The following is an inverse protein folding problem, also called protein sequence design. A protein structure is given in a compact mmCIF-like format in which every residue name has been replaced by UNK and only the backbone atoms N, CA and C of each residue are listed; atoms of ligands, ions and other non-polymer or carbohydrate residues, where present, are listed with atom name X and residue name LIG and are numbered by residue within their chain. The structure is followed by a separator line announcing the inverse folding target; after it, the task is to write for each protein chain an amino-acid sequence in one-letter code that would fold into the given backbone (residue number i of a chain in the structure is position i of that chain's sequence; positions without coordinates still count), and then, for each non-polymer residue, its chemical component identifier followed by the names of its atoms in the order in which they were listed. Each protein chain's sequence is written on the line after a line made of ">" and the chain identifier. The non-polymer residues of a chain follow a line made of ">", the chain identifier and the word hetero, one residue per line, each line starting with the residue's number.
data_IF_384561311202
#
_entry.id   IF_384561311202
#
_cell.length_a   1.000
_cell.length_b   1.000
_cell.length_c   1.000
_cell.angle_alpha   90.00
_cell.angle_beta   90.00
_cell.angle_gamma   90.00
#
_symmetry.space_group_name_H-M   'P 1'
#
loop_
_entity.id
_entity.type
_entity.pdbx_description
1 polymer ?
#
# COMPACT_ATOMS: atom_id res chain seq x y z
N UNK A 1 -0.78 11.05 -7.68
CA UNK A 1 0.46 11.00 -7.60
C UNK A 1 0.56 9.78 -8.84
N UNK A 2 1.57 9.81 -9.07
CA UNK A 2 2.39 8.63 -9.79
C UNK A 2 3.08 7.98 -9.59
N UNK A 3 3.23 6.68 -9.74
CA UNK A 3 4.12 5.71 -9.39
C UNK A 3 4.80 4.86 -9.85
N UNK A 4 6.04 4.47 -9.81
CA UNK A 4 6.92 3.30 -10.35
C UNK A 4 7.33 2.59 -9.39
N UNK A 5 7.27 1.15 -9.29
CA UNK A 5 8.08 0.47 -8.73
C UNK A 5 8.87 -0.42 -9.59
N UNK A 6 10.18 -1.20 -9.34
CA UNK A 6 10.82 -1.74 -9.84
C UNK A 6 10.52 -3.34 -9.75
N UNK A 7 10.96 -4.81 -10.43
CA UNK A 7 10.70 -5.71 -10.42
C UNK A 7 11.17 -6.32 -9.52
N UNK A 8 12.54 -5.82 -8.61
CA UNK A 8 13.05 -5.86 -7.45
C UNK A 8 12.39 -5.93 -6.21
N UNK A 9 11.71 -4.88 -6.18
CA UNK A 9 11.18 -4.45 -5.04
C UNK A 9 9.90 -5.21 -4.41
N UNK A 10 9.04 -5.87 -5.88
CA UNK A 10 7.95 -6.78 -5.89
C UNK A 10 8.76 -8.38 -5.24
N UNK A 11 9.61 -8.51 -6.20
CA UNK A 11 10.19 -9.67 -5.42
C UNK A 11 11.28 -9.71 -4.15
N UNK A 12 10.72 -8.66 -3.42
CA UNK A 12 11.62 -8.25 -2.39
C UNK A 12 10.33 -8.89 -0.99
N UNK A 13 9.52 -8.76 -1.31
CA UNK A 13 8.28 -9.11 -0.38
C UNK A 13 7.98 -10.83 -0.20
N UNK A 14 9.02 -11.73 -1.17
CA UNK A 14 8.96 -13.35 -0.75
C UNK A 14 10.13 -13.55 0.35
N UNK A 15 10.85 -12.61 0.81
CA UNK A 15 11.51 -12.30 1.67
C UNK A 15 11.29 -12.07 3.06
N UNK A 16 9.79 -11.61 3.27
CA UNK A 16 9.77 -10.59 4.20
C UNK A 16 8.50 -11.24 5.24
N UNK A 17 8.28 -10.08 6.26
CA UNK A 17 8.00 -10.04 7.62
C UNK A 17 6.33 -9.76 7.48
N UNK A 18 5.08 -9.98 8.30
CA UNK A 18 4.09 -9.38 8.13
C UNK A 18 4.24 -7.68 7.57
N UNK A 19 4.58 -7.36 8.21
CA UNK A 19 4.06 -5.75 8.60
C UNK A 19 4.68 -5.34 6.76
N UNK A 20 5.59 -5.98 6.24
CA UNK A 20 5.87 -5.20 4.94
C UNK A 20 4.76 -6.05 3.84
N UNK A 21 4.05 -7.00 3.91
CA UNK A 21 2.72 -7.05 3.34
C UNK A 21 1.82 -6.24 3.63
N UNK A 22 1.50 -5.81 4.98
CA UNK A 22 1.04 -4.53 5.06
C UNK A 22 1.42 -2.96 4.64
N UNK A 23 2.21 -3.07 3.58
CA UNK A 23 2.45 -2.31 2.80
C UNK A 23 2.20 -2.06 1.43
N UNK A 24 1.86 -3.38 0.82
CA UNK A 24 1.26 -3.61 -0.01
C UNK A 24 0.38 -3.45 -0.28
N UNK A 25 -0.80 -3.68 1.08
CA UNK A 25 -2.04 -3.59 0.85
C UNK A 25 -2.27 -1.94 1.00
N UNK A 26 -1.59 -1.70 1.77
CA UNK A 26 -2.12 0.30 1.78
C UNK A 26 -1.90 0.78 0.34
N UNK A 27 -1.19 0.41 -0.48
CA UNK A 27 -0.83 0.98 -1.89
C UNK A 27 -1.94 0.26 -2.75
N UNK A 28 -2.21 -0.73 -2.13
CA UNK A 28 -3.87 -1.49 -3.34
C UNK A 28 -5.07 -0.54 -2.85
N UNK A 29 -4.75 -0.04 -1.47
CA UNK A 29 -5.66 1.18 -1.11
C UNK A 29 -5.61 2.13 -2.19
N UNK A 30 -4.85 3.28 -1.62
CA UNK A 30 -4.34 4.14 -2.47
C UNK A 30 -4.79 4.15 -3.98
N UNK A 31 -4.35 2.72 -4.54
CA UNK A 31 -4.61 2.41 -6.63
C UNK A 31 -6.54 2.62 -6.16
N UNK A 32 -6.79 1.98 -5.42
CA UNK A 32 -8.36 2.03 -5.76
C UNK A 32 -9.61 3.45 -5.51
N UNK A 33 -8.76 3.82 -4.56
CA UNK A 33 -9.44 5.23 -3.93
C UNK A 33 -8.60 6.35 -5.04
N UNK A 34 -8.32 5.72 -6.12
CA UNK A 34 -7.59 6.59 -6.92
C UNK A 34 -6.56 7.68 -7.28
N UNK A 35 -5.69 8.05 -5.34
CA UNK A 35 -4.72 8.40 -4.75
C UNK A 35 -3.74 8.24 -5.59
N UNK A 36 -3.23 7.54 -6.05
CA UNK A 36 -1.83 6.89 -6.92
C UNK A 36 -2.27 6.17 -8.12
N UNK A 37 -1.43 6.27 -8.86
CA UNK A 37 -1.55 5.91 -10.26
C UNK A 37 -0.46 4.83 -10.32
N UNK A 38 -0.40 3.72 -10.13
CA UNK A 38 0.66 3.04 -10.20
C UNK A 38 1.00 2.74 -11.62
N UNK A 39 2.31 2.97 -12.79
CA UNK A 39 2.63 2.53 -14.49
C UNK A 39 3.37 1.47 -13.97
N UNK A 40 2.60 0.09 -14.72
CA UNK A 40 3.51 -1.01 -14.41
C UNK A 40 3.66 -1.36 -15.88
N UNK A 41 4.74 -1.08 -16.71
CA UNK A 41 5.51 -1.61 -17.59
C UNK A 41 5.37 -3.37 -17.51
N UNK A 42 5.19 -3.98 -19.30
CA UNK A 42 5.09 -5.47 -19.06
C UNK A 42 5.91 -5.99 -18.96
N UNK A 43 7.09 -5.10 -18.99
CA UNK A 43 8.76 -5.97 -18.81
C UNK A 43 9.07 -6.14 -17.16
N UNK A 44 8.28 -5.68 -16.48
CA UNK A 44 8.44 -5.92 -14.84
C UNK A 44 7.61 -6.99 -14.87
N UNK A 45 6.23 -7.19 -15.13
CA UNK A 45 5.38 -8.15 -15.36
C UNK A 45 6.42 -9.35 -15.61
N UNK A 46 7.53 -9.20 -16.89
CA UNK A 46 7.70 -10.70 -17.54
C UNK A 46 8.94 -11.08 -16.38
N UNK A 47 9.82 -10.31 -15.74
CA UNK A 47 11.03 -10.24 -15.08
C UNK A 47 10.09 -10.51 -13.51
N UNK A 48 9.17 -10.06 -13.45
CA UNK A 48 8.52 -10.53 -11.97
C UNK A 48 8.32 -12.02 -12.05
N UNK A 49 7.49 -12.82 -13.35
CA UNK A 49 7.30 -14.31 -13.65
C UNK A 49 8.60 -14.88 -13.83
N UNK A 50 9.38 -14.27 -14.38
CA UNK A 50 10.71 -15.12 -14.46
C UNK A 50 11.81 -15.60 -13.58
N UNK A 51 11.61 -14.31 -12.23
CA UNK A 51 12.59 -14.37 -11.55
C UNK A 51 11.48 -14.83 -9.55
N UNK A 52 10.47 -14.59 -9.96
CA UNK A 52 9.55 -15.55 -8.83
C UNK A 52 10.00 -16.75 -7.68
N UNK A 53 10.36 -17.52 -8.72
CA UNK A 53 10.46 -18.71 -8.22
C UNK A 53 12.07 -18.72 -7.44
N UNK A 54 12.97 -18.28 -8.33
CA UNK A 54 14.14 -17.71 -7.87
C UNK A 54 14.46 -16.97 -6.03
N UNK A 55 13.45 -16.29 -6.43
CA UNK A 55 13.85 -15.32 -5.04
C UNK A 55 12.91 -16.37 -4.35
N UNK A 56 11.54 -17.04 -4.15
CA UNK A 56 11.24 -17.52 -3.38
C UNK A 56 11.97 -18.79 -2.74
N UNK A 57 12.69 -19.16 -3.72
CA UNK A 57 13.83 -20.30 -3.06
C UNK A 57 14.70 -20.12 -2.54
N UNK A 58 15.26 -18.96 -2.93
CA UNK A 58 16.11 -18.48 -2.06
C UNK A 58 16.13 -18.00 -0.60
N UNK A 59 14.59 -17.61 -0.47
CA UNK A 59 13.99 -17.59 1.18
C UNK A 59 13.85 -18.54 1.61
N UNK A 60 13.65 -19.56 0.87
CA UNK A 60 13.43 -20.96 1.84
C UNK A 60 14.74 -22.14 2.09
N UNK A 61 15.62 -22.13 1.01
CA UNK A 61 17.04 -22.60 1.75
C UNK A 61 16.99 -22.60 3.06
N UNK A 62 16.88 -21.79 4.05
CA UNK A 62 17.47 -22.20 5.28
C UNK A 62 16.39 -22.86 5.85
N UNK A 63 15.20 -22.82 5.79
CA UNK A 63 14.35 -23.54 6.49
C UNK A 63 14.25 -24.76 5.56
N UNK A 64 14.57 -25.18 4.64
CA UNK A 64 14.94 -26.64 3.76
C UNK A 64 16.11 -27.36 4.36
N UNK A 65 17.01 -26.70 4.74
CA UNK A 65 17.79 -27.55 5.61
C UNK A 65 17.67 -27.36 7.36
N UNK A 66 16.96 -26.69 7.58
CA UNK A 66 17.10 -26.72 9.02
C UNK A 66 16.32 -28.04 9.52
N UNK A 67 17.53 -28.31 10.44
CA UNK A 67 17.11 -30.22 11.11
C UNK A 67 17.58 -29.78 12.72
N UNK A 68 16.93 -30.45 13.12
CA UNK A 68 16.97 -31.25 14.47
C UNK A 68 17.76 -31.85 15.17
N UNK A 69 19.67 -31.12 15.45
CA UNK A 69 20.83 -32.86 14.97
C UNK A 69 21.06 -32.81 16.26
N UNK A 70 20.00 -33.25 17.20
CA UNK A 70 20.74 -33.31 18.49
C UNK A 70 21.44 -34.81 19.12
N UNK A 71 22.44 -34.66 19.71
CA UNK A 71 23.31 -35.73 19.64
C UNK A 71 23.38 -35.73 21.65
N UNK A 72 23.06 -37.09 21.84
CA UNK A 72 23.26 -36.93 23.54
C UNK A 72 24.29 -38.77 23.86
N UNK A 73 24.53 -38.02 24.82
CA UNK A 73 26.01 -39.27 25.38
C UNK A 73 24.67 -40.46 25.80
N UNK A 74 25.12 -41.50 26.41
CA UNK A 74 24.23 -42.81 26.63
C UNK A 74 24.01 -42.32 28.16
N UNK A 75 24.66 -41.73 28.86
CA UNK A 75 24.23 -41.33 30.76
C UNK A 75 22.65 -40.38 30.21
N UNK A 76 22.25 -40.27 29.21
CA UNK A 76 21.00 -39.22 29.20
C UNK A 76 19.49 -40.39 29.13
N UNK A 77 19.81 -41.25 28.93
CA UNK A 77 18.57 -42.23 28.38
C UNK A 77 18.09 -42.54 29.86
N UNK A 78 18.86 -42.72 30.81
CA UNK A 78 17.64 -43.08 31.81
C UNK A 78 17.06 -42.02 32.54
N UNK A 79 16.90 -40.77 32.06
CA UNK A 79 16.30 -39.80 32.24
C UNK A 79 14.78 -39.30 31.85
N UNK A 80 13.87 -39.29 32.26
CA UNK A 80 12.61 -38.78 31.70
C UNK A 80 13.12 -37.66 30.78
N UNK A 81 13.42 -36.48 30.67
CA UNK A 81 13.63 -35.45 30.26
C UNK A 81 14.36 -35.98 28.27
N UNK A 82 15.33 -36.71 28.40
CA UNK A 82 15.55 -37.22 27.05
C UNK A 82 14.55 -37.81 26.58
N UNK A 83 13.62 -38.63 26.66
CA UNK A 83 12.15 -38.86 25.73
C UNK A 83 11.29 -38.20 25.58
N UNK A 84 11.48 -37.12 26.30
CA UNK A 84 10.54 -36.02 26.26
C UNK A 84 10.90 -35.19 25.34
N UNK A 85 12.44 -34.59 24.53
CA UNK A 85 13.21 -34.27 24.26
C UNK A 85 13.25 -35.11 22.66
N UNK A 86 13.26 -36.50 23.11
CA UNK A 86 13.10 -37.11 21.43
C UNK A 86 11.83 -36.82 20.66
N UNK A 87 10.87 -36.78 21.66
CA UNK A 87 9.31 -36.90 21.66
C UNK A 87 9.62 -35.49 20.74
N UNK A 88 9.69 -34.50 21.28
CA UNK A 88 9.38 -32.67 20.75
C UNK A 88 10.43 -32.75 19.67
N UNK A 89 11.45 -33.35 19.18
CA UNK A 89 12.22 -33.48 17.99
C UNK A 89 11.39 -34.45 16.41
N UNK A 90 10.88 -35.25 16.95
CA UNK A 90 9.98 -36.15 15.81
C UNK A 90 8.52 -35.19 16.30
N UNK A 91 8.21 -34.11 16.79
CA UNK A 91 6.95 -33.56 16.65
C UNK A 91 7.30 -32.30 15.93
N UNK A 92 8.54 -31.91 16.06
CA UNK A 92 8.93 -30.78 14.94
C UNK A 92 9.30 -31.25 13.74
N UNK A 93 10.00 -32.42 13.52
CA UNK A 93 10.24 -33.06 12.41
C UNK A 93 9.19 -32.60 11.54
N UNK A 94 8.00 -33.27 12.37
CA UNK A 94 6.57 -33.58 11.32
C UNK A 94 6.17 -32.56 11.09
N UNK A 95 5.64 -31.98 11.43
CA UNK A 95 5.78 -29.94 11.70
C UNK A 95 6.32 -29.86 10.87
N UNK A 96 7.56 -29.52 10.39
CA UNK A 96 8.58 -28.81 9.76
C UNK A 96 8.26 -29.36 8.25
N UNK A 97 8.15 -30.87 8.01
CA UNK A 97 8.02 -31.39 6.97
C UNK A 97 6.66 -31.01 6.55
N UNK A 98 5.51 -30.98 6.95
CA UNK A 98 4.07 -30.79 6.79
C UNK A 98 4.08 -29.27 6.21
N UNK A 99 4.82 -28.27 7.10
CA UNK A 99 5.09 -26.47 6.55
C UNK A 99 5.62 -26.36 5.30
N UNK A 100 6.56 -27.34 4.91
CA UNK A 100 7.25 -27.33 3.37
C UNK A 100 6.29 -27.70 2.76
N UNK A 101 5.59 -29.03 2.79
CA UNK A 101 5.00 -29.77 1.65
C UNK A 101 3.70 -28.44 1.71
N UNK A 102 3.11 -28.15 2.49
CA UNK A 102 1.93 -26.81 2.25
C UNK A 102 2.40 -25.77 1.10
N UNK A 103 3.35 -25.27 2.08
CA UNK A 103 4.63 -23.98 0.71
C UNK A 103 5.01 -24.75 -0.40
N UNK A 104 5.14 -25.97 -0.68
CA UNK A 104 5.50 -26.15 -2.13
C UNK A 104 4.33 -26.17 -3.16
N UNK A 105 3.17 -26.84 -1.99
CA UNK A 105 1.74 -26.41 -2.73
C UNK A 105 1.02 -25.33 -2.85
N UNK A 106 1.63 -24.36 -2.31
CA UNK A 106 1.29 -23.03 -2.52
C UNK A 106 2.10 -21.82 -3.60
N UNK A 107 3.19 -22.51 -3.53
CA UNK A 107 4.24 -21.71 -4.54
C UNK A 107 3.86 -22.29 -6.20
N UNK A 108 3.62 -23.38 -5.88
CA UNK A 108 3.27 -24.34 -7.08
C UNK A 108 1.44 -23.78 -7.75
N UNK A 109 0.90 -23.29 -6.93
CA UNK A 109 -0.64 -22.77 -7.36
C UNK A 109 -0.32 -21.40 -6.90
N UNK A 110 0.82 -20.38 -6.98
CA UNK A 110 0.34 -19.04 -7.11
C UNK A 110 -0.09 -19.07 -5.86
N UNK A 111 -0.04 -19.24 -4.75
CA UNK A 111 -1.14 -19.01 -3.31
C UNK A 111 -0.71 -18.25 -2.34
N UNK A 112 0.90 -17.96 -2.42
CA UNK A 112 1.34 -17.11 -1.18
C UNK A 112 0.50 -16.45 -0.76
N UNK A 113 0.60 -15.70 0.34
CA UNK A 113 -0.24 -14.00 0.63
C UNK A 113 0.50 -12.90 -0.38
N UNK A 114 1.96 -12.98 -0.35
CA UNK A 114 2.04 -11.91 -1.42
C UNK A 114 2.31 -12.03 -2.61
N UNK A 115 1.55 -13.34 -3.42
CA UNK A 115 1.10 -13.60 -5.15
C UNK A 115 -0.16 -13.05 -5.08
N UNK A 116 -1.06 -13.01 -4.38
CA UNK A 116 -2.83 -12.80 -3.80
C UNK A 116 -2.68 -11.01 -3.89
N UNK A 117 -1.53 -10.22 -2.95
CA UNK A 117 -1.93 -9.16 -3.42
C UNK A 117 -1.07 -8.40 -4.08
N UNK A 118 0.02 -8.95 -4.66
CA UNK A 118 0.85 -8.70 -5.93
C UNK A 118 -0.07 -8.59 -7.21
N UNK A 119 -0.57 -9.75 -7.42
CA UNK A 119 -1.74 -9.87 -8.40
C UNK A 119 -2.74 -8.51 -8.70
N UNK A 120 -3.50 -8.43 -7.01
CA UNK A 120 -4.39 -7.62 -7.11
C UNK A 120 -3.61 -5.94 -7.23
N UNK A 121 -2.54 -6.02 -6.88
CA UNK A 121 -2.13 -4.50 -7.01
C UNK A 121 -1.51 -4.58 -9.02
N UNK A 122 -1.57 -5.64 -9.40
CA UNK A 122 -1.40 -5.86 -11.06
C UNK A 122 -2.33 -5.43 -11.83
N UNK A 123 -3.87 -6.00 -11.49
CA UNK A 123 -5.16 -5.97 -12.26
C UNK A 123 -5.28 -4.72 -12.14
N UNK A 124 -5.03 -4.04 -10.91
CA UNK A 124 -5.42 -2.49 -10.49
C UNK A 124 -4.49 -1.31 -11.21
N UNK A 125 -3.26 -1.95 -11.56
CA UNK A 125 -2.21 -0.45 -11.89
C UNK A 125 -2.92 -0.02 -13.23
N UNK A 126 -2.01 0.50 -13.67
CA UNK A 126 -1.79 0.80 -14.92
C UNK A 126 -1.20 0.26 -16.12
N UNK A 127 -1.27 -0.57 -16.51
CA UNK A 127 -0.51 -1.22 -17.48
C UNK A 127 -0.07 -0.33 -18.70
N UNK A 128 1.22 -0.57 -18.89
CA UNK A 128 2.36 0.20 -19.97
C UNK A 128 2.84 -1.00 -21.07
N UNK A 129 2.44 -1.14 -22.13
CA UNK A 129 2.71 -2.06 -23.26
C UNK A 129 4.22 -1.59 -23.38
N UNK A 130 5.35 -2.45 -23.94
CA UNK A 130 6.47 -1.99 -24.43
C UNK A 130 6.42 -2.70 -25.44
N UNK A 131 5.91 -1.78 -26.36
CA UNK A 131 5.63 -1.86 -27.97
C UNK A 131 7.44 -1.76 -28.51
N UNK A 132 6.80 -1.88 -29.72
CA UNK A 132 8.16 -1.90 -31.07
C UNK A 132 9.33 -0.49 -30.59
N UNK A 133 8.40 0.59 -30.15
CA UNK A 133 9.06 1.86 -30.54
C UNK A 133 9.92 1.67 -29.61
N UNK A 134 9.04 1.60 -27.72
CA UNK A 134 9.82 1.64 -26.66
C UNK A 134 11.04 0.64 -27.01
N UNK A 135 10.77 -0.51 -27.39
CA UNK A 135 11.73 -1.25 -27.69
C UNK A 135 13.04 -1.44 -28.57
N UNK A 136 12.94 -0.55 -29.37
CA UNK A 136 13.98 0.10 -30.49
C UNK A 136 14.31 2.01 -29.63
N UNK A 137 13.79 2.24 -28.71
CA UNK A 137 14.27 3.11 -28.06
C UNK A 137 15.34 2.80 -26.99
N UNK A 138 14.54 1.91 -25.83
CA UNK A 138 15.72 1.13 -25.04
C UNK A 138 16.87 0.40 -25.98
N UNK A 139 16.64 -0.35 -27.04
CA UNK A 139 18.25 -0.81 -27.72
C UNK A 139 19.02 0.23 -28.09
N UNK A 140 18.47 1.62 -28.38
CA UNK A 140 19.44 2.69 -28.57
C UNK A 140 20.19 3.22 -27.83
N UNK A 141 19.37 2.74 -26.76
CA UNK A 141 19.88 3.78 -25.23
C UNK A 141 21.36 2.78 -24.89
N UNK A 142 20.97 1.65 -25.12
CA UNK A 142 21.67 0.78 -24.71
C UNK A 142 23.29 0.71 -25.01
N UNK A 143 22.74 1.12 -27.08
CA UNK A 143 24.02 0.72 -27.88
C UNK A 143 25.09 2.19 -27.51
N UNK A 144 24.25 3.39 -27.61
CA UNK A 144 25.02 4.24 -27.16
C UNK A 144 25.28 4.49 -26.21
N UNK A 145 25.21 3.26 -25.13
CA UNK A 145 25.78 3.50 -23.82
C UNK A 145 25.09 4.48 -22.33
N UNK A 146 23.95 4.93 -22.96
CA UNK A 146 22.91 5.40 -21.95
C UNK A 146 22.49 4.83 -20.59
N UNK A 147 22.43 5.34 -19.38
CA UNK A 147 22.02 4.61 -18.80
C UNK A 147 20.30 4.59 -18.70
N UNK A 148 19.65 3.92 -17.76
CA UNK A 148 20.18 2.82 -17.19
C UNK A 148 20.33 1.56 -17.92
N UNK A 149 21.07 0.94 -16.64
CA UNK A 149 21.44 -0.55 -17.61
C UNK A 149 22.78 -1.10 -17.90
N UNK A 150 23.14 -1.91 -18.70
CA UNK A 150 24.40 -2.44 -18.75
C UNK A 150 24.42 -3.21 -20.19
N UNK A 151 25.40 -3.28 -20.95
CA UNK A 151 25.50 -3.76 -22.41
C UNK A 151 24.89 -5.46 -21.98
N UNK A 152 24.29 -5.62 -22.86
CA UNK A 152 23.80 -7.04 -22.99
C UNK A 152 22.11 -6.92 -22.00
N UNK A 153 22.08 -6.31 -21.06
CA UNK A 153 20.71 -6.23 -20.80
C UNK A 153 19.94 -5.07 -20.78
N UNK A 154 18.11 -5.13 -21.61
CA UNK A 154 17.44 -4.18 -21.89
C UNK A 154 16.65 -4.39 -20.96
N UNK A 155 16.39 -4.79 -19.71
CA UNK A 155 15.18 -4.79 -18.91
C UNK A 155 15.25 -2.97 -18.19
N UNK A 156 16.44 -2.56 -17.81
CA UNK A 156 15.94 -1.19 -17.01
C UNK A 156 15.93 -0.21 -18.25
N UNK A 157 16.65 -0.43 -19.51
CA UNK A 157 16.43 0.67 -20.73
C UNK A 157 14.95 0.82 -21.07
N UNK A 158 14.18 -0.68 -21.25
CA UNK A 158 12.46 -0.87 -21.50
C UNK A 158 11.68 -0.45 -20.49
N UNK A 159 12.27 -0.75 -19.01
CA UNK A 159 11.18 0.08 -18.33
C UNK A 159 11.50 1.64 -18.01
N UNK A 160 12.56 2.08 -18.61
CA UNK A 160 12.75 3.42 -17.97
C UNK A 160 11.92 4.11 -19.68
N UNK A 161 11.77 3.77 -20.52
CA UNK A 161 11.59 4.44 -21.79
C UNK A 161 9.73 4.18 -21.98
N UNK A 162 9.36 3.14 -21.22
CA UNK A 162 7.75 2.72 -20.66
C UNK A 162 7.14 3.86 -19.80
N UNK A 163 8.37 4.19 -18.78
CA UNK A 163 7.72 5.19 -17.64
C UNK A 163 7.83 6.47 -18.43
N UNK A 164 8.87 6.80 -19.13
CA UNK A 164 9.30 8.13 -19.88
C UNK A 164 8.30 8.18 -21.07
N UNK A 165 7.73 6.72 -21.46
CA UNK A 165 6.39 7.21 -22.84
C UNK A 165 5.19 7.50 -21.86
N UNK A 166 4.63 6.56 -20.67
CA UNK A 166 3.54 6.62 -19.87
C UNK A 166 3.42 7.87 -19.24
N UNK A 167 3.89 8.43 -18.55
CA UNK A 167 4.03 9.43 -17.34
C UNK A 167 3.52 11.14 -18.16
N UNK A 168 2.34 11.75 -17.86
CA UNK A 168 1.99 12.56 -18.45
C UNK A 168 3.05 13.83 -18.16
N UNK A 169 3.67 14.62 -19.74
CA UNK A 169 4.38 16.17 -19.53
C UNK A 169 3.74 16.98 -17.95
N UNK A 170 4.43 17.41 -17.71
CA UNK A 170 4.32 18.50 -16.18
C UNK A 170 3.62 17.28 -14.85
N UNK A 171 3.97 16.20 -14.84
CA UNK A 171 3.41 15.49 -13.42
C UNK A 171 4.96 15.01 -13.33
N UNK A 172 4.98 15.32 -11.71
CA UNK A 172 6.06 14.53 -10.82
C UNK A 172 5.85 12.61 -10.69
N UNK A 173 6.51 12.27 -10.81
CA UNK A 173 6.99 10.67 -10.60
C UNK A 173 7.37 9.95 -9.56
N UNK A 174 6.87 9.22 -8.35
CA UNK A 174 7.81 8.36 -7.75
C UNK A 174 8.40 7.24 -8.29
N UNK A 175 9.50 7.36 -7.71
CA UNK A 175 10.54 5.95 -8.37
C UNK A 175 11.28 5.09 -7.65
N UNK A 176 10.43 3.94 -7.35
CA UNK A 176 11.07 2.96 -6.18
C UNK A 176 11.56 1.75 -6.72
N UNK A 177 12.74 2.09 -6.40
CA UNK A 177 14.19 1.15 -6.59
C UNK A 177 14.85 1.15 -5.63
N UNK A 178 15.47 0.24 -5.39
CA UNK A 178 16.89 -0.84 -5.34
C UNK A 178 18.05 -0.94 -5.88
N UNK A 179 17.32 -1.02 -7.34
CA UNK A 179 18.59 -1.06 -8.46
C UNK A 179 19.66 0.17 -8.65
N UNK A 180 20.88 -0.35 -8.34
CA UNK A 180 21.70 0.35 -8.64
C UNK A 180 22.24 0.98 -10.17
N UNK A 181 21.61 0.46 -10.98
CA UNK A 181 21.51 1.83 -12.23
C UNK A 181 20.97 2.59 -12.61
N UNK A 182 19.95 2.67 -11.85
CA UNK A 182 19.01 3.68 -11.74
C UNK A 182 19.71 5.06 -10.36
N UNK A 183 20.54 4.49 -9.61
CA UNK A 183 21.10 5.25 -8.50
C UNK A 183 22.30 6.44 -9.35
N UNK A 184 22.68 7.30 -8.55
CA UNK A 184 24.17 7.85 -8.90
C UNK A 184 25.56 6.89 -8.29
N UNK A 185 26.11 7.07 -9.18
CA UNK A 185 27.44 6.46 -8.82
C UNK A 185 28.26 7.09 -7.58
N UNK A 186 28.15 8.56 -7.15
CA UNK A 186 28.95 9.05 -6.24
C UNK A 186 27.61 8.99 -4.73
N UNK A 187 26.86 8.81 -5.13
CA UNK A 187 25.90 7.96 -3.93
C UNK A 187 24.44 7.64 -4.43
N UNK A 188 24.38 6.30 -3.49
CA UNK A 188 23.41 5.32 -4.13
C UNK A 188 22.17 5.72 -3.02
N UNK A 189 22.15 7.04 -2.61
CA UNK A 189 20.84 7.24 -2.17
C UNK A 189 20.09 8.52 -3.05
N UNK A 190 20.75 8.78 -3.94
CA UNK A 190 20.32 9.74 -4.95
C UNK A 190 19.73 9.13 -6.30
N UNK A 191 19.06 9.80 -7.37
CA UNK A 191 19.18 9.18 -8.63
C UNK A 191 20.12 9.24 -8.94
N UNK A 192 20.51 8.93 -10.54
CA UNK A 192 21.38 9.21 -11.27
C UNK A 192 20.53 10.31 -11.91
N UNK A 193 21.98 11.26 -12.06
CA UNK A 193 21.63 12.54 -12.75
C UNK A 193 21.56 12.59 -13.96
N UNK A 194 21.99 11.58 -14.95
CA UNK A 194 21.73 12.10 -16.84
C UNK A 194 20.24 11.53 -16.47
N UNK A 195 19.93 10.35 -16.22
CA UNK A 195 18.26 10.07 -16.01
C UNK A 195 17.11 11.00 -15.21
N UNK A 196 17.86 11.76 -14.77
CA UNK A 196 17.12 13.08 -13.79
C UNK A 196 17.01 14.06 -14.55
N UNK A 197 18.03 14.63 -15.02
CA UNK A 197 17.89 15.41 -16.00
C UNK A 197 17.21 15.20 -17.48
N UNK A 198 17.37 14.27 -17.98
CA UNK A 198 16.43 13.75 -19.16
C UNK A 198 15.13 13.58 -18.74
N UNK A 199 14.58 12.81 -17.67
CA UNK A 199 13.34 13.31 -17.08
C UNK A 199 12.91 14.98 -17.19
N UNK A 200 13.29 16.02 -16.56
CA UNK A 200 13.53 17.06 -16.44
C UNK A 200 13.23 17.62 -17.79
N UNK A 201 14.03 17.52 -18.36
CA UNK A 201 13.90 17.82 -20.47
C UNK A 201 12.82 17.09 -20.55
N UNK A 202 12.40 16.05 -20.96
CA UNK A 202 11.14 15.34 -21.43
C UNK A 202 9.92 15.98 -20.67
N UNK A 203 9.66 15.69 -19.31
CA UNK A 203 8.21 15.70 -18.70
C UNK A 203 7.92 17.19 -17.86
N UNK A 204 9.55 18.13 -17.77
CA UNK A 204 9.16 19.71 -17.28
C UNK A 204 8.39 18.88 -15.94
N UNK A 205 9.21 18.19 -15.17
CA UNK A 205 8.24 17.82 -13.85
C UNK A 205 9.55 17.07 -13.40
N UNK A 206 9.67 16.67 -11.79
CA UNK A 206 10.41 16.26 -10.94
C UNK A 206 10.45 14.32 -10.81
N UNK A 207 11.14 14.20 -10.20
CA UNK A 207 11.34 12.76 -9.74
C UNK A 207 11.91 12.31 -8.31
N UNK A 208 10.86 11.61 -7.72
CA UNK A 208 11.20 11.37 -6.10
C UNK A 208 11.50 9.88 -6.27
N UNK A 209 13.13 10.12 -5.85
CA UNK A 209 13.93 8.47 -5.73
C UNK A 209 13.79 7.87 -4.35
N UNK A 210 13.37 6.62 -3.90
CA UNK A 210 13.27 5.90 -2.56
C UNK A 210 13.28 4.63 -3.36
N UNK A 211 14.73 3.72 -2.33
CA UNK A 211 14.69 2.44 -2.41
C UNK A 211 13.69 1.94 -2.10
N UNK A 212 12.87 2.06 -0.94
CA UNK A 212 12.13 1.37 -0.53
C UNK A 212 10.70 1.88 -0.28
N UNK A 213 9.17 0.66 -0.52
CA UNK A 213 8.32 1.79 -0.20
C UNK A 213 7.91 1.83 0.69
N UNK A 214 8.06 1.36 1.59
CA UNK A 214 7.88 2.26 3.78
C UNK A 214 8.30 3.39 3.36
N UNK A 215 9.54 3.37 2.79
CA UNK A 215 9.42 5.20 2.45
C UNK A 215 8.83 5.88 1.67
N UNK A 216 8.24 5.70 0.51
CA UNK A 216 7.17 6.26 0.27
C UNK A 216 5.94 6.58 1.38
N UNK A 217 5.13 5.60 1.98
CA UNK A 217 4.32 6.14 3.04
C UNK A 217 4.89 6.38 3.67
N UNK A 218 6.19 6.91 4.49
CA UNK A 218 6.71 7.73 5.30
C UNK A 218 6.79 8.74 5.26
N UNK A 219 6.80 9.21 4.04
CA UNK A 219 6.77 10.23 3.11
C UNK A 219 5.61 11.38 3.04
N UNK A 220 4.39 10.15 2.65
CA UNK A 220 3.04 10.79 2.20
C UNK A 220 1.81 10.82 3.35
N UNK A 221 2.18 9.22 3.97
CA UNK A 221 1.65 8.71 4.76
C UNK A 221 2.04 8.16 6.02
N UNK A 222 2.86 9.46 6.66
CA UNK A 222 3.25 9.28 7.83
C UNK A 222 2.71 8.13 9.41
N UNK A 223 1.43 8.57 9.80
CA UNK A 223 0.59 8.14 10.42
C UNK A 223 -0.17 7.08 9.97
N UNK A 224 -0.13 6.37 9.22
CA UNK A 224 -1.12 5.00 9.03
C UNK A 224 -0.11 3.89 8.94
N UNK A 225 -0.51 2.94 9.47
CA UNK A 225 -0.11 1.67 9.61
C UNK A 225 -0.57 0.47 9.53
N UNK A 226 -2.01 0.63 9.48
CA UNK A 226 -3.17 -0.55 8.62
C UNK A 226 -3.34 0.34 7.13
N UNK A 227 -3.51 -0.60 6.41
CA UNK A 227 -4.23 -0.35 5.27
C UNK A 227 -5.82 -0.24 5.68
N UNK A 228 -6.65 -0.78 6.84
CA UNK A 228 -7.30 -0.89 6.87
C UNK A 228 -8.28 0.47 7.48
N UNK A 229 -7.13 1.13 8.03
CA UNK A 229 -6.90 2.27 8.52
C UNK A 229 -6.65 3.67 7.66
N UNK A 230 -5.96 3.35 6.66
CA UNK A 230 -5.94 4.18 5.87
C UNK A 230 -7.72 4.38 4.65
N UNK A 231 -7.75 3.36 4.33
CA UNK A 231 -9.37 3.54 4.13
C UNK A 231 -9.96 4.24 4.48
N UNK A 232 -10.34 4.61 5.75
CA UNK A 232 -10.76 5.30 6.90
C UNK A 232 -10.79 6.67 6.56
N UNK A 233 -9.52 6.71 6.50
CA UNK A 233 -8.53 8.14 6.96
C UNK A 233 -8.68 8.70 5.39
N UNK A 234 -8.88 8.27 4.12
CA UNK A 234 -8.87 8.44 3.44
C UNK A 234 -10.75 8.96 2.52
N UNK A 235 -11.59 8.28 3.22
CA UNK A 235 -13.35 8.31 3.15
C UNK A 235 -13.35 9.75 4.10
N UNK A 236 -12.88 10.02 5.42
CA UNK A 236 -13.26 10.88 6.38
C UNK A 236 -12.03 12.67 6.14
N UNK A 237 -11.29 12.13 4.89
CA UNK A 237 -10.67 13.11 4.19
C UNK A 237 -11.48 13.56 3.33
N UNK A 238 -12.25 12.84 2.20
CA UNK A 238 -12.96 13.12 0.67
C UNK A 238 -14.41 13.98 1.52
N UNK A 239 -14.90 13.08 2.80
CA UNK A 239 -15.68 13.95 3.68
C UNK A 239 -15.71 15.64 4.35
N UNK A 240 -14.16 15.62 4.64
CA UNK A 240 -14.07 16.71 5.10
C UNK A 240 -13.89 17.68 4.25
N UNK A 241 -13.66 17.29 2.91
CA UNK A 241 -13.16 18.17 1.68
C UNK A 241 -14.12 17.73 0.72
N UNK A 242 -15.76 17.63 1.39
CA UNK A 242 -16.57 17.33 0.38
C UNK A 242 -17.34 18.93 -0.51
N UNK A 243 -17.19 18.76 -1.30
CA UNK A 243 -17.81 20.10 -2.34
C UNK A 243 -18.80 20.19 -2.73
N UNK A 244 -19.78 19.09 -2.59
CA UNK A 244 -21.16 19.21 -2.85
C UNK A 244 -21.93 18.22 -1.81
N UNK A 245 -23.27 18.48 -1.97
CA UNK A 245 -24.13 17.34 -1.27
C UNK A 245 -23.71 15.97 -1.79
N UNK A 246 -23.88 15.56 -2.50
CA UNK A 246 -23.95 14.67 -3.36
C UNK A 246 -22.57 14.21 -3.32
N UNK A 247 -21.50 14.44 -3.33
CA UNK A 247 -20.35 13.88 -2.10
C UNK A 247 -20.05 13.57 -1.09
N UNK A 248 -21.19 14.23 -0.06
CA UNK A 248 -21.44 14.42 1.45
C UNK A 248 -22.29 12.99 1.69
N UNK A 249 -23.50 12.93 1.12
CA UNK A 249 -24.27 11.70 1.25
C UNK A 249 -23.36 10.59 0.59
N UNK A 250 -22.37 10.26 -0.39
CA UNK A 250 -21.74 9.42 -1.02
C UNK A 250 -20.43 9.37 0.00
N UNK A 251 -20.13 9.89 1.09
CA UNK A 251 -18.86 10.00 2.00
C UNK A 251 -19.71 8.83 2.70
N UNK A 252 -20.56 9.66 3.25
CA UNK A 252 -21.61 9.17 4.41
C UNK A 252 -21.68 7.83 4.24
N UNK A 253 -22.55 7.47 3.68
CA UNK A 253 -23.03 5.81 3.22
C UNK A 253 -21.23 5.07 2.82
N UNK A 254 -20.56 5.05 2.88
CA UNK A 254 -18.77 4.65 2.80
C UNK A 254 -18.48 4.78 4.37
N UNK A 255 -18.57 5.62 5.14
CA UNK A 255 -18.50 5.69 6.73
C UNK A 255 -18.65 5.08 7.53
N UNK A 256 -20.53 4.42 6.93
CA UNK A 256 -21.23 3.41 7.79
C UNK A 256 -20.59 2.71 7.84
N UNK A 257 -19.85 1.79 6.53
CA UNK A 257 -19.72 0.63 6.26
C UNK A 257 -18.49 -0.11 7.32
N UNK A 258 -18.02 1.15 7.46
CA UNK A 258 -16.63 0.83 8.79
C UNK A 258 -17.49 0.76 10.32
N UNK A 259 -17.02 -0.40 10.81
CA UNK A 259 -17.29 -0.43 12.52
C UNK A 259 -17.31 0.36 13.69
N UNK A 260 -15.94 1.46 13.25
CA UNK A 260 -15.11 2.08 14.62
C UNK A 260 -14.30 3.34 14.28
N UNK A 261 -14.08 4.02 14.98
CA UNK A 261 -13.29 5.47 14.33
C UNK A 261 -12.32 5.38 15.55
N UNK A 262 -11.32 5.50 15.60
CA UNK A 262 -9.69 6.49 16.71
C UNK A 262 -11.16 7.77 17.15
N UNK A 263 -10.19 8.69 18.36
CA UNK A 263 -10.62 9.71 18.53
C UNK A 263 -10.46 11.02 18.29
N UNK A 264 -9.52 10.33 17.13
CA UNK A 264 -8.78 11.28 16.42
C UNK A 264 -9.78 11.51 14.89
N UNK A 265 -10.00 10.55 14.55
CA UNK A 265 -10.64 10.64 13.15
C UNK A 265 -12.55 11.00 13.75
N UNK A 266 -12.93 10.54 15.15
CA UNK A 266 -14.00 10.93 15.22
C UNK A 266 -13.82 12.70 15.57
N UNK A 267 -13.21 13.18 16.13
CA UNK A 267 -12.75 14.85 15.76
C UNK A 267 -12.73 15.21 14.75
N UNK A 268 -12.35 14.63 13.80
CA UNK A 268 -11.89 15.12 12.34
C UNK A 268 -13.52 15.37 11.97
N UNK A 269 -14.46 14.08 11.68
CA UNK A 269 -15.65 13.89 11.28
C UNK A 269 -16.52 15.20 11.93
N UNK A 270 -16.37 15.30 13.31
CA UNK A 270 -16.98 16.54 13.86
C UNK A 270 -16.63 17.78 13.69
N UNK A 271 -15.43 18.22 13.60
CA UNK A 271 -15.08 19.62 13.22
C UNK A 271 -15.43 19.73 11.46
N UNK A 272 -15.64 18.58 10.79
CA UNK A 272 -15.95 18.99 9.51
C UNK A 272 -17.28 19.51 9.02
N UNK A 273 -18.40 18.69 10.29
CA UNK A 273 -19.34 18.94 10.14
C UNK A 273 -20.18 20.32 10.65
N UNK A 274 -19.35 21.15 11.07
CA UNK A 274 -19.08 22.38 12.00
C UNK A 274 -18.25 23.20 10.83
N UNK A 275 -17.22 23.12 10.46
CA UNK A 275 -16.76 24.06 9.61
C UNK A 275 -16.71 23.88 8.29
N UNK A 276 -17.15 22.43 7.51
CA UNK A 276 -17.80 22.49 6.09
C UNK A 276 -19.12 22.78 5.99
N UNK A 277 -19.28 24.17 5.22
CA UNK A 277 -20.46 24.26 4.91
C UNK A 277 -21.45 23.68 3.95
N UNK A 278 -20.95 22.80 3.38
CA UNK A 278 -21.11 22.00 2.20
C UNK A 278 -22.26 20.97 2.93
N UNK A 279 -21.62 20.64 4.50
CA UNK A 279 -21.60 19.29 5.41
C UNK A 279 -22.78 20.16 6.54
N UNK A 280 -22.38 21.10 6.91
CA UNK A 280 -23.33 21.93 7.92
C UNK A 280 -24.81 22.17 7.53
N UNK A 281 -25.01 22.39 6.26
CA UNK A 281 -26.27 22.74 5.49
C UNK A 281 -27.35 21.34 5.34
N UNK A 282 -26.86 20.53 5.25
CA UNK A 282 -27.56 19.52 5.17
C UNK A 282 -27.29 18.63 6.36
N UNK A 283 -27.00 18.78 7.63
CA UNK A 283 -26.58 18.30 8.86
C UNK A 283 -27.91 17.56 9.29
N UNK A 284 -29.24 18.41 8.51
CA UNK A 284 -30.48 17.37 9.13
C UNK A 284 -31.09 16.82 8.06
N UNK A 285 -30.35 15.72 6.97
CA UNK A 285 -30.94 15.56 6.20
C UNK A 285 -30.64 14.22 6.76
N UNK A 286 -31.81 13.21 6.62
CA UNK A 286 -32.11 11.87 7.29
C UNK A 286 -30.64 11.08 7.59
N UNK A 287 -29.59 10.77 6.63
CA UNK A 287 -28.55 10.59 6.11
C UNK A 287 -27.55 10.97 7.26
N UNK A 288 -27.53 12.20 7.20
CA UNK A 288 -26.42 12.69 7.83
C UNK A 288 -26.84 12.74 8.97
N UNK A 289 -27.85 13.36 9.79
CA UNK A 289 -28.10 13.73 10.58
C UNK A 289 -27.94 12.56 11.96
N UNK A 290 -28.34 11.24 10.95
CA UNK A 290 -28.45 9.97 11.67
C UNK A 290 -26.80 9.64 12.25
N UNK A 291 -25.79 9.29 10.88
CA UNK A 291 -24.60 9.27 11.12
C UNK A 291 -24.25 10.22 12.42
N UNK A 292 -24.04 11.49 12.19
CA UNK A 292 -23.54 12.23 13.10
C UNK A 292 -24.25 12.15 14.23
N UNK A 293 -25.31 12.28 14.91
CA UNK A 293 -25.53 11.31 16.14
C UNK A 293 -24.98 10.28 16.40
N UNK A 294 -24.82 8.81 15.78
CA UNK A 294 -24.65 7.79 15.66
C UNK A 294 -22.82 8.25 16.24
N UNK A 295 -22.18 9.11 15.89
CA UNK A 295 -21.03 9.28 15.93
C UNK A 295 -20.66 10.08 17.10
N UNK A 296 -21.74 11.05 17.97
CA UNK A 296 -21.58 11.81 18.89
C UNK A 296 -21.71 10.85 20.19
N UNK A 297 -22.81 9.90 19.88
CA UNK A 297 -22.98 9.52 20.89
C UNK A 297 -22.19 8.02 21.32
N UNK A 298 -21.36 7.96 20.50
CA UNK A 298 -20.10 6.41 20.63
C UNK A 298 -19.26 7.46 21.17
N UNK A 299 -19.05 8.06 21.08
CA UNK A 299 -17.66 8.82 20.82
C UNK A 299 -17.13 10.47 21.63
N UNK A 300 -18.81 10.60 22.69
CA UNK A 300 -19.01 11.47 23.27
C UNK A 300 -17.44 12.35 23.93
N UNK A 301 -17.09 11.18 24.75
CA UNK A 301 -15.74 11.28 25.94
C UNK A 301 -14.39 11.88 25.04
N UNK A 302 -14.36 11.08 23.86
CA UNK A 302 -13.39 11.65 23.16
C UNK A 302 -12.82 12.42 22.08
N UNK A 303 -14.36 12.80 21.94
CA UNK A 303 -14.80 14.70 20.79
C UNK A 303 -14.07 15.60 21.63
N UNK A 304 -13.37 16.83 21.30
CA UNK A 304 -13.73 18.08 21.86
C UNK A 304 -14.62 18.83 22.37
N UNK A 305 -15.05 19.12 23.62
CA UNK A 305 -15.96 19.81 24.63
C UNK A 305 -16.85 20.59 23.58
N UNK A 306 -16.31 21.99 23.13
CA UNK A 306 -16.28 22.68 22.40
C UNK A 306 -17.41 22.41 21.04
N UNK A 307 -16.41 21.71 20.21
CA UNK A 307 -16.98 21.08 19.24
C UNK A 307 -18.53 19.92 19.60
N UNK A 308 -17.69 19.74 20.68
CA UNK A 308 -19.19 18.51 21.15
C UNK A 308 -20.78 19.08 20.91
N UNK A 309 -19.97 20.20 22.02
CA UNK A 309 -21.59 21.31 22.41
C UNK A 309 -22.48 21.97 21.09
N UNK A 310 -21.10 22.12 20.81
CA UNK A 310 -21.89 22.93 19.12
C UNK A 310 -22.76 22.14 18.00
N UNK A 311 -22.05 21.13 17.74
CA UNK A 311 -22.75 20.09 17.28
C UNK A 311 -23.78 19.27 17.65
N UNK A 312 -23.82 18.96 18.92
CA UNK A 312 -25.26 18.46 19.78
C UNK A 312 -26.28 19.83 19.68
N UNK A 313 -25.87 20.88 19.87
CA UNK A 313 -27.31 22.31 19.77
C UNK A 313 -27.56 22.08 18.69
N UNK A 314 -26.54 22.02 16.80
CA UNK A 314 -26.76 22.13 15.92
C UNK A 314 -27.77 21.13 15.41
N UNK A 315 -27.39 19.93 16.02
CA UNK A 315 -28.83 18.49 15.65
C UNK A 315 -29.49 19.17 16.30
N UNK A 316 -29.80 19.30 17.76
CA UNK A 316 -31.14 19.67 18.66
C UNK A 316 -32.50 20.33 17.70
N UNK A 317 -31.57 21.60 17.23
CA UNK A 317 -32.20 22.13 16.31
C UNK A 317 -33.15 22.00 15.72
N UNK A 318 -33.06 20.59 14.79
CA UNK A 318 -34.00 19.90 13.99
C UNK A 318 -35.40 19.52 14.63
N UNK A 319 -35.09 19.50 15.84
CA UNK A 319 -35.88 18.51 16.93
C UNK A 319 -37.02 19.35 17.32
N UNK A 320 -36.55 21.12 17.80
CA UNK A 320 -37.36 21.71 17.45
C UNK A 320 -38.36 22.43 16.49
N UNK A 321 -37.34 22.41 15.43
CA UNK A 321 -37.87 23.05 14.16
C UNK A 321 -39.24 21.64 13.89
N UNK A 322 -38.93 20.94 13.61
CA UNK A 322 -39.92 19.34 13.27
C UNK A 322 -41.33 19.47 14.12
N UNK A 323 -40.35 19.77 15.46
CA UNK A 323 -41.87 19.97 16.80
C UNK A 323 -43.03 21.10 16.23
N UNK A 324 -42.20 22.19 15.53
CA UNK A 324 -43.10 23.19 15.55
C UNK A 324 -43.81 23.38 14.38
N UNK A 325 -43.61 22.63 13.26
CA UNK A 325 -44.18 22.27 11.86
C UNK A 325 -44.18 23.19 11.11
N UNK A 326 -44.32 23.85 9.97
CA UNK A 326 -44.52 24.51 8.66
C UNK A 326 -45.75 25.56 9.10
N UNK A 327 -44.95 26.47 9.90
CA UNK A 327 -46.06 27.46 10.21
C UNK A 327 -46.42 27.97 11.69
N UNK A 328 -45.43 28.38 12.27
CA UNK A 328 -45.38 28.31 14.03
C UNK A 328 -44.41 29.83 13.19
N UNK A 329 -45.06 31.48 14.09
CA UNK A 329 -45.07 32.31 13.36
C UNK A 329 -43.21 33.25 14.35
#
# INVERSE_FOLDING_TARGET
>A
MNLFIDTNIFLSFYHLTSDDLEELRKLTVLLREKKVKLYLPDQVVREFKRNREGKIRDGLNKLREQRLNLQFPQICKDYEDYKLLRRLQKEYETAHSTLLAKLEEDIANENLKADHVIKELFEIAVPVKCDEEILSRARRRTDLGDPPGKRGSLGDAVNWEAILAAVPRGEDCHFVTDDKDYASPLDDSTFNAFLWDEWREQKVSDLRYQTLLSSFFKQHFPDIRLASELEKDLVIRDFTGSGSFQVTHAMIAKLRDFGDFTAAQANEIVRAALENNQIYWIIWDADVWNFLRAIVARYKDQIDDERLTLLEARLEAKLVSDALGPGAP
#
